data_IF_256098771683
#
_entry.id   IF_256098771683
#
_cell.length_a   1.000
_cell.length_b   1.000
_cell.length_c   1.000
_cell.angle_alpha   90.00
_cell.angle_beta   90.00
_cell.angle_gamma   90.00
#
_symmetry.space_group_name_H-M   'P 1'
#
loop_
_entity.id
_entity.type
_entity.pdbx_description
1 polymer ?
#
# COMPACT_ATOMS: atom_id res chain seq x y z
N UNK A 1 -0.73 -11.32 4.47
CA UNK A 1 -1.63 -9.49 4.36
C UNK A 1 -2.29 -9.71 2.91
N UNK A 2 -3.75 -9.94 2.88
CA UNK A 2 -4.67 -9.44 1.73
C UNK A 2 -3.95 -7.99 1.93
N UNK A 3 -4.33 -7.57 0.38
CA UNK A 3 -4.11 -5.93 -0.15
C UNK A 3 -4.62 -5.29 1.11
N UNK A 4 -6.01 -5.77 1.14
CA UNK A 4 -6.62 -4.88 2.16
C UNK A 4 -6.74 -4.69 3.46
N UNK A 5 -5.46 -5.44 3.96
CA UNK A 5 -5.22 -5.26 5.12
C UNK A 5 -3.86 -4.40 5.89
N UNK A 6 -3.44 -3.57 4.46
CA UNK A 6 -2.78 -2.43 4.65
C UNK A 6 -3.75 -1.07 4.95
N UNK A 7 -3.33 -0.30 6.12
CA UNK A 7 -3.99 1.47 5.45
C UNK A 7 -3.89 1.86 4.33
N UNK A 8 -4.68 1.78 2.82
CA UNK A 8 -4.50 3.32 2.25
C UNK A 8 -3.89 4.75 2.84
N UNK A 9 -3.64 5.16 3.95
CA UNK A 9 -3.54 5.80 4.80
C UNK A 9 -2.15 5.67 4.96
N UNK A 10 -1.21 6.29 4.74
CA UNK A 10 0.42 6.14 5.60
C UNK A 10 0.50 6.75 7.04
N UNK A 11 1.05 6.10 7.88
CA UNK A 11 1.36 6.89 9.18
C UNK A 11 1.36 7.77 9.35
N UNK A 12 2.22 8.67 8.66
CA UNK A 12 2.68 10.13 9.06
C UNK A 12 1.00 10.75 8.11
N UNK A 13 0.21 10.69 7.54
CA UNK A 13 -0.97 11.32 7.39
C UNK A 13 -1.73 10.75 8.08
N UNK A 14 -1.42 10.42 9.60
CA UNK A 14 -2.94 10.05 10.25
C UNK A 14 -2.39 11.18 11.69
N UNK A 15 -3.33 11.69 12.02
CA UNK A 15 -3.45 12.54 12.73
C UNK A 15 -4.31 11.89 13.92
N UNK A 16 -3.64 10.98 15.07
CA UNK A 16 -4.73 11.19 16.22
C UNK A 16 -4.48 11.60 17.90
N UNK A 17 -5.70 12.26 18.07
CA UNK A 17 -5.46 12.56 19.56
C UNK A 17 -6.01 11.33 20.25
N UNK A 18 -4.74 11.31 21.62
CA UNK A 18 -5.84 9.80 22.48
C UNK A 18 -6.47 10.61 23.66
N UNK A 19 -6.59 12.28 23.17
CA UNK A 19 -7.62 13.26 24.43
C UNK A 19 -7.15 14.31 24.01
N UNK A 20 -8.08 14.85 23.52
CA UNK A 20 -8.51 16.17 23.17
C UNK A 20 -9.82 16.48 23.40
N UNK A 21 -10.47 17.75 24.09
CA UNK A 21 -11.76 18.51 24.23
C UNK A 21 -11.72 19.76 23.58
N UNK A 22 -12.78 20.19 22.56
CA UNK A 22 -12.97 21.64 22.18
C UNK A 22 -14.53 21.96 22.80
N UNK A 23 -14.69 22.88 23.17
CA UNK A 23 -15.76 23.79 24.12
C UNK A 23 -16.70 22.58 25.30
N UNK A 24 -15.85 21.87 25.73
CA UNK A 24 -16.66 20.97 27.00
C UNK A 24 -16.93 19.62 25.88
N UNK A 25 -16.34 19.52 24.61
CA UNK A 25 -16.63 18.16 23.75
C UNK A 25 -15.34 17.24 23.81
N UNK A 26 -15.43 16.02 23.80
CA UNK A 26 -14.41 15.44 23.84
C UNK A 26 -14.49 14.85 22.41
N UNK A 27 -13.65 15.45 21.67
CA UNK A 27 -13.26 14.97 20.55
C UNK A 27 -11.58 13.96 20.24
N UNK A 28 -11.52 13.18 21.05
CA UNK A 28 -10.74 12.44 20.50
C UNK A 28 -10.86 11.46 19.44
N UNK A 29 -9.71 11.06 18.96
CA UNK A 29 -9.57 10.12 17.74
C UNK A 29 -8.62 10.13 16.64
N UNK A 30 -9.30 9.67 15.55
CA UNK A 30 -8.32 10.05 14.16
C UNK A 30 -8.82 11.32 13.52
N UNK A 31 -8.23 12.24 13.46
CA UNK A 31 -8.81 13.56 12.70
C UNK A 31 -8.44 14.01 11.11
N UNK A 32 -7.26 13.40 10.70
CA UNK A 32 -6.95 13.36 9.62
C UNK A 32 -7.91 12.97 8.73
N UNK A 33 -8.60 11.49 8.81
CA UNK A 33 -9.20 10.52 8.31
C UNK A 33 -10.49 11.14 7.88
N UNK A 34 -10.69 12.55 8.10
CA UNK A 34 -12.20 13.22 7.80
C UNK A 34 -11.98 14.49 7.02
N UNK A 35 -10.77 15.33 7.46
CA UNK A 35 -10.49 16.76 7.58
C UNK A 35 -9.38 16.78 6.03
N UNK A 36 -8.15 15.77 6.09
CA UNK A 36 -7.36 15.94 4.99
C UNK A 36 -7.61 15.09 4.54
N UNK A 37 -6.44 15.62 2.79
CA UNK A 37 -6.76 15.19 1.37
C UNK A 37 -6.14 13.99 1.66
N UNK A 38 -6.99 12.81 0.71
CA UNK A 38 -6.36 11.06 0.65
C UNK A 38 -6.21 11.19 -0.34
N UNK A 39 -5.77 12.38 -1.08
CA UNK A 39 -5.20 12.28 -2.53
C UNK A 39 -3.61 11.48 -2.41
N UNK A 40 -3.10 10.35 -3.14
CA UNK A 40 -1.95 10.05 -3.12
C UNK A 40 -1.69 10.63 -4.53
N UNK A 41 -0.48 11.64 -4.60
CA UNK A 41 -0.26 12.34 -5.59
C UNK A 41 1.45 12.26 -6.33
N UNK A 42 2.03 10.68 -5.61
CA UNK A 42 2.89 10.55 -5.67
C UNK A 42 3.00 9.19 -6.59
N UNK A 43 2.22 9.10 -7.17
CA UNK A 43 1.85 7.98 -8.78
C UNK A 43 2.52 8.49 -9.39
N UNK A 44 4.05 7.13 -9.82
CA UNK A 44 5.06 6.38 -11.00
C UNK A 44 3.94 6.22 -11.68
N UNK A 45 3.47 6.66 -12.65
CA UNK A 45 2.36 5.99 -14.01
C UNK A 45 2.98 5.14 -14.84
N UNK A 46 4.33 5.68 -14.83
CA UNK A 46 5.23 4.84 -16.14
C UNK A 46 6.01 3.34 -14.99
N UNK A 47 5.74 3.06 -13.77
CA UNK A 47 6.20 2.23 -13.61
C UNK A 47 6.20 0.54 -13.52
N UNK A 48 4.63 0.28 -14.30
CA UNK A 48 4.60 -0.82 -14.75
C UNK A 48 5.15 -0.81 -16.07
N UNK A 49 5.55 0.10 -16.83
CA UNK A 49 6.00 -0.14 -18.48
C UNK A 49 7.89 -0.58 -17.99
N UNK A 50 8.10 0.39 -16.97
CA UNK A 50 10.05 0.49 -16.45
C UNK A 50 10.43 -1.20 -15.88
N UNK A 51 8.85 -1.45 -15.71
CA UNK A 51 9.53 -2.99 -14.64
C UNK A 51 9.39 -4.20 -16.01
N UNK A 52 8.06 -4.08 -16.91
CA UNK A 52 7.89 -4.57 -18.08
C UNK A 52 8.81 -4.69 -18.96
N UNK A 53 9.87 -3.56 -19.20
CA UNK A 53 10.86 -2.98 -19.88
C UNK A 53 12.51 -4.14 -19.04
N UNK A 54 12.57 -4.71 -18.28
CA UNK A 54 13.39 -4.98 -17.09
C UNK A 54 13.49 -7.14 -17.61
N UNK A 55 14.49 -7.51 -17.90
CA UNK A 55 14.32 -8.90 -17.93
C UNK A 55 13.38 -9.59 -16.69
N UNK A 56 12.88 -10.60 -16.96
CA UNK A 56 11.35 -11.19 -16.40
C UNK A 56 10.23 -10.37 -15.64
N UNK A 57 10.21 -9.42 -16.17
CA UNK A 57 9.13 -7.96 -16.11
C UNK A 57 8.13 -8.40 -17.17
N UNK A 58 8.26 -8.93 -18.31
CA UNK A 58 7.74 -8.40 -20.03
C UNK A 58 6.20 -8.72 -19.05
N UNK A 59 5.79 -9.87 -17.96
CA UNK A 59 4.34 -10.18 -18.35
C UNK A 59 3.80 -10.10 -16.65
N UNK A 60 4.09 -8.72 -16.17
CA UNK A 60 3.58 -8.03 -14.99
C UNK A 60 2.15 -7.87 -15.28
N UNK A 61 2.03 -6.71 -16.43
CA UNK A 61 0.59 -6.43 -16.56
C UNK A 61 -0.55 -8.19 -16.68
N UNK A 62 -0.07 -9.52 -16.72
CA UNK A 62 -0.74 -10.65 -16.77
C UNK A 62 -1.24 -10.78 -15.31
N UNK A 63 -1.01 -9.73 -14.08
CA UNK A 63 -1.49 -10.25 -12.73
C UNK A 63 -2.50 -10.11 -12.87
N UNK A 64 -3.32 -10.96 -12.29
CA UNK A 64 -4.79 -11.47 -11.69
C UNK A 64 -5.19 -10.91 -10.57
N UNK A 65 -4.21 -11.00 -9.67
CA UNK A 65 -4.41 -10.86 -8.26
C UNK A 65 -4.52 -12.40 -7.39
N UNK A 66 -4.33 -13.50 -8.06
CA UNK A 66 -4.76 -14.38 -7.52
C UNK A 66 -4.18 -14.59 -5.85
N UNK A 67 -2.99 -14.78 -5.91
CA UNK A 67 -1.97 -15.20 -4.85
C UNK A 67 -1.33 -16.31 -4.33
N UNK A 68 -1.55 -17.35 -5.49
CA UNK A 68 -0.70 -18.04 -5.74
C UNK A 68 0.98 -18.39 -5.72
N UNK A 69 1.34 -16.90 -6.17
CA UNK A 69 3.12 -16.78 -6.02
C UNK A 69 3.23 -16.44 -4.65
N UNK A 70 2.05 -15.71 -3.99
CA UNK A 70 2.63 -15.54 -2.49
C UNK A 70 2.11 -16.67 -1.64
N UNK A 71 1.79 -17.66 -1.77
CA UNK A 71 1.54 -18.93 -1.61
C UNK A 71 2.11 -19.98 -1.51
N UNK A 72 3.14 -20.17 -2.55
CA UNK A 72 4.25 -20.62 -3.16
C UNK A 72 5.34 -20.40 -3.00
N UNK A 73 5.85 -18.85 -2.07
CA UNK A 73 7.39 -18.37 -1.64
C UNK A 73 7.16 -18.78 -0.60
N UNK A 74 8.46 -19.63 -0.33
CA UNK A 74 9.09 -20.18 0.84
C UNK A 74 9.39 -19.13 1.69
N UNK A 75 9.89 -17.49 1.41
CA UNK A 75 10.24 -16.64 2.15
C UNK A 75 8.91 -16.23 3.42
N UNK A 76 7.70 -15.80 1.97
CA UNK A 76 6.51 -15.79 2.80
C UNK A 76 6.43 -16.40 3.62
N UNK A 77 6.05 -17.88 4.22
CA UNK A 77 6.58 -18.68 5.33
C UNK A 77 7.02 -18.17 6.61
N UNK A 78 8.41 -17.43 6.63
CA UNK A 78 9.22 -17.22 7.25
C UNK A 78 9.02 -15.77 7.61
N UNK A 79 8.75 -15.11 6.55
CA UNK A 79 8.51 -13.04 6.92
C UNK A 79 7.02 -13.32 5.48
N UNK A 80 6.10 -12.52 6.48
CA UNK A 80 4.42 -12.29 5.80
C UNK A 80 4.60 -11.33 4.83
N UNK A 81 5.89 -10.03 5.34
CA UNK A 81 5.79 -8.97 4.47
C UNK A 81 6.51 -9.06 3.39
N UNK A 82 7.01 -10.45 2.49
CA UNK A 82 7.75 -11.21 1.70
C UNK A 82 6.46 -11.90 0.38
N UNK A 83 5.64 -10.17 0.22
CA UNK A 83 4.57 -10.69 -0.25
C UNK A 83 4.49 -10.28 -2.21
N UNK A 84 5.15 -11.64 -3.00
CA UNK A 84 5.20 -11.14 -4.00
C UNK A 84 3.94 -10.78 -4.93
N UNK A 85 2.47 -11.10 -4.70
CA UNK A 85 1.29 -10.61 -5.33
C UNK A 85 1.60 -9.20 -4.60
N UNK A 86 1.84 -8.28 -3.62
CA UNK A 86 1.24 -6.96 -3.35
C UNK A 86 2.63 -6.36 -3.98
N UNK A 87 3.69 -6.81 -4.14
CA UNK A 87 4.64 -6.08 -5.02
C UNK A 87 4.47 -6.18 -6.27
N UNK A 88 3.68 -6.76 -7.04
CA UNK A 88 3.16 -6.38 -8.72
C UNK A 88 1.98 -5.59 -8.44
N UNK A 89 1.25 -5.22 -7.11
CA UNK A 89 -0.04 -4.90 -7.22
C UNK A 89 0.64 -3.31 -6.95
N UNK A 90 1.90 -2.75 -6.76
CA UNK A 90 2.00 -1.82 -6.13
C UNK A 90 2.67 -0.85 -7.14
N UNK A 91 3.46 -1.93 -8.16
CA UNK A 91 3.99 -1.78 -9.12
C UNK A 91 3.02 -1.34 -10.25
N UNK A 92 1.58 -1.87 -10.55
CA UNK A 92 0.78 -1.90 -11.68
C UNK A 92 -0.04 -0.51 -11.13
N UNK A 93 0.01 -0.33 -10.22
CA UNK A 93 -0.88 0.76 -9.35
C UNK A 93 0.40 2.13 -9.52
N UNK A 94 1.31 2.40 -9.70
CA UNK A 94 2.45 3.25 -9.35
C UNK A 94 2.61 3.80 -8.11
N UNK A 95 2.78 2.85 -7.15
CA UNK A 95 2.97 3.15 -5.76
C UNK A 95 4.63 2.62 -5.55
N UNK A 96 5.69 3.59 -5.88
CA UNK A 96 7.13 3.06 -6.04
C UNK A 96 7.45 3.42 -4.30
N UNK A 97 6.72 4.53 -4.19
CA UNK A 97 7.63 4.66 -2.38
C UNK A 97 6.90 3.75 -1.49
N UNK A 98 6.13 2.86 -1.74
CA UNK A 98 5.91 1.43 -0.96
C UNK A 98 6.50 0.45 -1.24
N UNK A 99 7.42 0.42 -2.16
CA UNK A 99 8.24 -0.73 -2.33
C UNK A 99 9.80 -0.56 -1.75
N UNK A 100 9.76 0.73 -1.19
CA UNK A 100 11.03 0.87 -0.36
C UNK A 100 11.21 0.75 0.99
#
# INVERSE_FOLDING_TARGET
MPIHEKSLIRPENLQVHEQLEVEGVDVSGHWSTFIESRVVSDYNENLEDEIGAMPGGEYIHRCWQCGSCTNACTVHALNPDFNPRYWIYLIRMGMESELL
#
